data_IF_140778135171
#
_entry.id   IF_140778135171
#
_cell.length_a   1.000
_cell.length_b   1.000
_cell.length_c   1.000
_cell.angle_alpha   90.00
_cell.angle_beta   90.00
_cell.angle_gamma   90.00
#
_symmetry.space_group_name_H-M   'P 1'
#
loop_
_entity.id
_entity.type
_entity.pdbx_description
1 polymer ?
#
# COMPACT_ATOMS: atom_id res chain seq x y z
N UNK A 1 -2.78 -3.17 -12.86
CA UNK A 1 -2.70 -2.33 -11.84
C UNK A 1 -1.24 -2.58 -11.06
N UNK A 2 -0.46 -1.59 -10.35
CA UNK A 2 0.96 -1.86 -9.61
C UNK A 2 0.58 -2.74 -8.72
N UNK A 3 0.06 -2.81 -7.72
CA UNK A 3 -0.38 -3.88 -6.95
C UNK A 3 -0.06 -4.95 -7.57
N UNK A 4 -1.24 -5.95 -8.25
CA UNK A 4 -1.26 -6.99 -9.21
C UNK A 4 -0.10 -7.27 -9.85
N UNK A 5 0.64 -6.65 -10.26
CA UNK A 5 1.76 -6.42 -11.53
C UNK A 5 2.91 -7.07 -10.44
N UNK A 6 3.36 -6.21 -9.20
CA UNK A 6 4.04 -6.55 -7.77
C UNK A 6 3.96 -7.79 -7.46
N UNK A 7 2.23 -7.86 -7.35
CA UNK A 7 2.22 -9.24 -6.42
C UNK A 7 2.63 -10.56 -7.38
N UNK A 8 2.37 -10.45 -9.09
CA UNK A 8 2.99 -11.44 -9.25
C UNK A 8 4.38 -11.96 -9.56
N UNK A 9 4.97 -10.90 -9.88
CA UNK A 9 6.81 -10.81 -9.53
C UNK A 9 6.88 -11.30 -8.16
N UNK A 10 6.27 -10.94 -7.11
CA UNK A 10 7.24 -11.62 -5.71
C UNK A 10 6.40 -12.97 -5.75
N UNK A 11 5.37 -13.41 -6.51
CA UNK A 11 4.92 -14.92 -6.48
C UNK A 11 5.67 -16.12 -6.54
N UNK A 12 6.91 -15.19 -8.02
CA UNK A 12 7.50 -16.06 -8.19
C UNK A 12 8.81 -16.39 -7.10
N UNK A 13 9.53 -15.64 -6.48
CA UNK A 13 10.49 -15.39 -5.75
C UNK A 13 10.32 -16.21 -4.37
N UNK A 14 11.17 -17.13 -3.96
CA UNK A 14 11.19 -18.03 -3.24
C UNK A 14 11.85 -17.14 -1.94
N UNK A 15 11.00 -16.80 -1.36
CA UNK A 15 10.87 -15.64 -0.05
C UNK A 15 9.88 -15.87 1.12
N UNK A 16 10.52 -16.26 2.63
CA UNK A 16 9.55 -16.68 3.45
C UNK A 16 8.67 -15.34 4.13
N UNK A 17 9.30 -13.98 3.80
CA UNK A 17 8.81 -12.77 3.79
C UNK A 17 8.53 -11.97 2.75
N UNK A 18 7.83 -11.59 2.12
CA UNK A 18 7.28 -10.58 0.76
C UNK A 18 6.46 -9.69 1.65
N UNK A 19 7.12 -8.14 0.43
CA UNK A 19 6.41 -7.01 0.84
C UNK A 19 6.39 -6.31 -0.26
N UNK A 20 5.28 -5.53 -0.40
CA UNK A 20 4.94 -4.30 -1.15
C UNK A 20 4.89 -3.55 -0.49
N UNK A 21 5.70 -2.21 -0.42
CA UNK A 21 5.50 -1.24 -0.09
C UNK A 21 5.21 -0.41 -1.19
N UNK A 22 3.95 0.81 -1.00
CA UNK A 22 3.28 1.47 -2.02
C UNK A 22 3.73 3.39 -1.21
N UNK A 23 4.17 3.78 -2.19
CA UNK A 23 4.52 5.17 -1.94
C UNK A 23 3.90 5.99 -3.28
N UNK A 24 2.17 7.16 -2.69
CA UNK A 24 1.75 7.42 -3.21
C UNK A 24 0.80 8.66 -2.77
N UNK A 25 0.10 9.22 -3.40
CA UNK A 25 -0.57 10.26 -3.09
C UNK A 25 -2.22 9.86 -2.44
N UNK A 26 -1.84 8.65 -2.47
CA UNK A 26 -3.25 7.74 -2.04
C UNK A 26 -4.71 7.91 -2.88
N UNK A 27 -4.70 8.17 -3.71
CA UNK A 27 -5.61 8.32 -4.71
C UNK A 27 -5.78 6.82 -5.42
N UNK A 28 -6.91 6.25 -5.82
CA UNK A 28 -7.13 5.14 -6.65
C UNK A 28 -6.73 5.28 -8.29
N UNK A 29 -7.44 6.67 -8.57
CA UNK A 29 -7.23 6.55 -9.98
C UNK A 29 -7.39 8.40 -10.10
N UNK A 30 -7.14 8.88 -10.90
CA UNK A 30 -7.02 10.30 -11.27
C UNK A 30 -8.09 10.87 -12.34
N UNK A 31 -8.80 9.90 -13.14
CA UNK A 31 -10.08 9.96 -13.44
C UNK A 31 -11.31 10.20 -12.83
N UNK A 32 -11.87 11.49 -12.52
CA UNK A 32 -13.23 12.21 -12.05
C UNK A 32 -14.00 11.16 -11.01
N UNK A 33 -14.86 11.89 -10.17
CA UNK A 33 -15.45 11.50 -8.78
C UNK A 33 -16.17 10.01 -9.16
N UNK A 34 -16.94 9.64 -10.35
CA UNK A 34 -17.47 8.78 -10.92
C UNK A 34 -16.89 7.13 -10.45
N UNK A 35 -15.62 7.37 -10.29
CA UNK A 35 -14.95 6.08 -10.33
C UNK A 35 -14.52 5.70 -8.85
N UNK A 36 -14.57 6.78 -8.09
CA UNK A 36 -14.23 6.83 -6.83
C UNK A 36 -14.22 5.46 -5.80
N UNK A 37 -15.87 5.32 -6.06
CA UNK A 37 -16.25 3.94 -5.51
C UNK A 37 -15.34 2.33 -6.00
N UNK A 38 -15.24 2.27 -7.14
CA UNK A 38 -14.71 1.21 -8.38
C UNK A 38 -13.36 1.20 -7.67
N UNK A 39 -12.75 2.27 -8.21
CA UNK A 39 -10.91 1.98 -7.78
C UNK A 39 -10.77 2.13 -6.54
N UNK A 40 -11.46 2.01 -5.53
CA UNK A 40 -11.78 1.89 -3.94
C UNK A 40 -11.74 0.40 -3.81
N UNK A 41 -12.75 -0.37 -4.77
CA UNK A 41 -13.29 -2.09 -4.65
C UNK A 41 -11.82 -2.57 -5.59
N UNK A 42 -11.85 -2.06 -6.34
CA UNK A 42 -10.55 -2.63 -7.44
C UNK A 42 -8.78 -2.62 -6.60
N UNK A 43 -8.58 -1.64 -5.88
CA UNK A 43 -7.44 -1.84 -4.96
C UNK A 43 -7.62 -2.71 -4.11
N UNK A 44 -9.07 -2.59 -3.20
CA UNK A 44 -9.39 -3.86 -1.95
C UNK A 44 -9.17 -5.37 -2.65
N UNK A 45 -9.68 -5.34 -3.70
CA UNK A 45 -9.49 -6.57 -4.33
C UNK A 45 -7.99 -7.07 -4.45
N UNK A 46 -7.01 -6.04 -5.02
CA UNK A 46 -5.70 -6.61 -5.34
C UNK A 46 -5.03 -6.74 -4.22
N UNK A 47 -5.50 -5.96 -3.13
CA UNK A 47 -5.01 -6.14 -1.57
C UNK A 47 -5.23 -7.37 -1.46
N UNK A 48 -6.58 -7.95 -1.38
CA UNK A 48 -7.02 -9.16 -0.93
C UNK A 48 -5.53 -10.87 -1.25
N UNK A 49 -6.16 -10.15 -3.03
CA UNK A 49 -5.29 -10.94 -3.57
C UNK A 49 -3.68 -11.03 -3.13
N UNK A 50 -3.36 -9.83 -2.75
CA UNK A 50 -1.95 -10.33 -2.14
C UNK A 50 -1.83 -11.26 -0.92
N UNK A 51 -2.76 -10.46 -0.23
CA UNK A 51 -2.60 -11.53 1.18
C UNK A 51 -3.23 -12.59 0.80
N UNK A 52 -3.99 -13.40 -0.06
CA UNK A 52 -3.95 -14.74 -0.27
C UNK A 52 -2.56 -15.60 -0.80
N UNK A 53 -2.04 -14.69 -1.23
CA UNK A 53 -0.44 -15.03 -1.53
C UNK A 53 0.19 -14.89 -0.67
N UNK A 54 0.14 -14.72 0.64
CA UNK A 54 1.16 -14.20 1.77
C UNK A 54 1.89 -13.26 1.56
N UNK A 55 1.66 -12.66 0.82
CA UNK A 55 1.92 -11.05 0.21
C UNK A 55 1.83 -9.89 1.24
N UNK A 56 2.71 -9.65 2.09
CA UNK A 56 2.35 -7.91 2.68
C UNK A 56 2.24 -6.95 1.87
N UNK A 57 1.65 -6.18 2.46
CA UNK A 57 1.27 -4.92 1.76
C UNK A 57 0.98 -3.61 2.51
N UNK A 58 1.84 -2.73 2.30
CA UNK A 58 2.02 -1.29 3.15
C UNK A 58 2.08 0.21 2.31
N UNK A 59 1.47 0.81 2.79
CA UNK A 59 1.25 2.36 2.11
C UNK A 59 1.59 3.14 2.44
N UNK A 60 2.59 4.31 2.14
CA UNK A 60 3.15 5.47 3.10
C UNK A 60 2.86 6.36 1.54
N UNK A 61 1.88 7.01 2.48
CA UNK A 61 1.13 8.26 1.32
C UNK A 61 1.74 10.06 1.82
N UNK A 62 1.74 11.02 0.72
CA UNK A 62 2.20 11.92 0.87
C UNK A 62 1.26 12.93 0.71
N UNK A 63 -0.10 13.24 1.08
CA UNK A 63 -0.76 13.91 0.50
C UNK A 63 -1.78 14.26 1.48
N UNK A 64 -2.46 15.17 1.97
CA UNK A 64 -3.23 15.35 3.12
C UNK A 64 -4.72 14.56 2.35
N UNK A 65 -5.10 14.39 1.33
CA UNK A 65 -6.29 14.20 0.93
C UNK A 65 -6.19 12.43 1.10
N UNK A 66 -5.32 12.06 1.22
CA UNK A 66 -4.85 10.34 1.36
C UNK A 66 -5.74 10.20 2.51
N UNK A 67 -6.05 10.98 3.35
CA UNK A 67 -7.44 10.59 4.49
C UNK A 67 -8.45 10.20 4.41
N UNK A 68 -8.93 10.38 2.59
CA UNK A 68 -10.06 9.91 2.89
C UNK A 68 -10.02 8.63 2.00
N UNK A 69 -9.33 8.40 1.23
CA UNK A 69 -8.73 7.11 0.62
C UNK A 69 -8.46 5.75 0.96
N UNK A 70 -6.86 6.13 1.84
CA UNK A 70 -6.47 4.96 1.97
C UNK A 70 -7.20 4.10 3.10
N UNK A 71 -7.81 4.52 4.41
CA UNK A 71 -8.99 3.75 5.06
C UNK A 71 -9.90 3.02 4.57
N UNK A 72 -10.10 3.56 3.22
CA UNK A 72 -11.31 2.98 2.45
C UNK A 72 -10.44 1.61 1.94
N UNK A 73 -9.07 1.50 1.50
CA UNK A 73 -8.69 0.51 0.62
C UNK A 73 -7.71 -0.39 1.77
N UNK A 74 -6.40 0.18 1.94
CA UNK A 74 -5.76 -0.64 3.22
C UNK A 74 -6.26 -1.45 4.40
N UNK A 75 -7.47 -0.21 4.79
CA UNK A 75 -7.74 -0.75 6.34
C UNK A 75 -6.81 -0.30 7.38
N UNK A 76 -7.31 -0.58 8.46
CA UNK A 76 -6.08 -0.23 9.56
C UNK A 76 -5.21 -0.54 9.70
N UNK A 77 -4.28 0.45 10.39
CA UNK A 77 -2.84 -0.18 10.66
C UNK A 77 -1.83 -0.40 9.38
N UNK A 78 -2.13 -0.44 8.28
CA UNK A 78 -1.64 -0.81 6.70
C UNK A 78 -1.27 0.50 5.95
N UNK A 79 -1.48 1.78 6.54
CA UNK A 79 -0.55 2.62 5.82
C UNK A 79 0.03 3.71 7.32
N UNK A 80 0.69 4.69 6.26
CA UNK A 80 0.69 6.19 6.90
C UNK A 80 0.72 7.15 6.31
N UNK A 81 0.27 8.12 6.65
CA UNK A 81 -0.08 9.55 5.77
C UNK A 81 1.02 10.19 6.55
N UNK A 82 2.00 11.05 5.64
CA UNK A 82 2.87 11.77 5.89
C UNK A 82 2.60 13.52 5.35
N UNK A 83 2.90 14.29 6.02
CA UNK A 83 2.41 15.70 6.02
C UNK A 83 3.53 16.23 5.11
N UNK A 84 4.73 15.67 5.13
CA UNK A 84 6.00 16.59 4.19
C UNK A 84 6.64 15.35 3.69
N UNK A 85 7.46 15.44 2.40
CA UNK A 85 8.46 14.38 1.84
C UNK A 85 9.60 14.15 2.95
N UNK A 86 9.93 15.11 3.08
CA UNK A 86 10.81 14.69 4.52
C UNK A 86 10.74 13.41 5.98
N UNK A 87 9.65 13.56 5.63
CA UNK A 87 9.03 12.52 6.71
C UNK A 87 9.15 10.84 6.45
N UNK A 88 9.70 11.04 4.84
CA UNK A 88 9.34 9.44 3.74
C UNK A 88 10.50 8.73 4.21
N UNK A 89 11.38 9.24 4.85
CA UNK A 89 12.76 8.77 5.49
C UNK A 89 12.68 8.10 6.59
N UNK A 90 12.19 9.01 7.60
CA UNK A 90 12.29 8.33 8.91
C UNK A 90 11.11 7.35 8.61
N UNK A 91 10.21 7.39 8.40
CA UNK A 91 8.81 6.60 8.03
C UNK A 91 9.41 5.07 7.39
N UNK A 92 10.27 5.12 6.46
CA UNK A 92 10.88 4.14 5.82
C UNK A 92 12.28 3.12 6.35
N UNK A 93 13.04 4.11 7.58
CA UNK A 93 13.55 3.20 8.73
C UNK A 93 12.47 2.70 9.54
N UNK A 94 11.73 2.85 10.06
CA UNK A 94 11.00 2.90 10.85
C UNK A 94 9.78 1.45 10.69
N UNK A 95 9.81 1.51 9.48
CA UNK A 95 8.95 0.05 9.07
C UNK A 95 9.81 -0.74 8.62
N UNK A 96 11.00 -0.28 7.62
CA UNK A 96 11.92 -1.56 7.91
C UNK A 96 12.71 -2.15 9.29
N UNK A 97 12.80 -1.45 10.25
CA UNK A 97 12.99 -2.04 11.37
C UNK A 97 11.53 -2.78 12.14
N UNK A 98 10.52 -2.83 11.87
CA UNK A 98 9.61 -3.21 12.69
C UNK A 98 9.31 -4.67 11.72
N UNK A 99 9.73 -4.36 10.25
CA UNK A 99 10.25 -5.89 8.87
C UNK A 99 10.66 -6.69 9.67
N UNK A 100 12.31 -6.02 9.92
CA UNK A 100 13.14 -6.97 10.57
C UNK A 100 13.02 -7.40 11.83
N UNK A 101 12.44 -7.12 12.28
CA UNK A 101 12.23 -7.80 13.92
C UNK A 101 10.42 -8.51 14.29
N UNK A 102 9.95 -8.39 13.42
CA UNK A 102 8.57 -9.75 12.51
C UNK A 102 8.84 -10.07 11.98
N UNK A 103 10.16 -10.76 12.26
CA UNK A 103 10.24 -12.42 11.13
C UNK A 103 10.36 -13.48 11.88
#
# INVERSE_FOLDING_TARGET
>A
TALRHSGALLDKRNAKNKWVILISDGKPNDFDKYEGKYGINDVKQALRELKQKNINSYALAIEAQAKYYLPQMFGQNHYQILTTPVELLNSLVKLYEKLKYQS
#
